data_IF_927295261948
#
_entry.id   IF_927295261948
#
_cell.length_a   1.000
_cell.length_b   1.000
_cell.length_c   1.000
_cell.angle_alpha   90.00
_cell.angle_beta   90.00
_cell.angle_gamma   90.00
#
_symmetry.space_group_name_H-M   'P 1'
#
loop_
_entity.id
_entity.type
_entity.pdbx_description
1 polymer ?
#
# COMPACT_ATOMS: atom_id res chain seq x y z
N UNK A 1 -12.21 8.96 -33.01
CA UNK A 1 -11.87 9.56 -31.43
C UNK A 1 -10.88 8.93 -30.81
N UNK A 2 -9.75 9.37 -30.82
CA UNK A 2 -8.79 8.60 -30.13
C UNK A 2 -8.65 8.48 -28.62
N UNK A 3 -8.92 8.04 -27.53
CA UNK A 3 -9.45 7.80 -26.41
C UNK A 3 -8.19 8.13 -25.85
N UNK A 4 -8.20 9.42 -25.33
CA UNK A 4 -6.79 10.02 -24.51
C UNK A 4 -7.06 9.04 -23.12
N UNK A 5 -6.24 7.44 -23.07
CA UNK A 5 -6.13 6.95 -21.92
C UNK A 5 -4.87 7.45 -21.60
N UNK A 6 -5.34 8.28 -20.33
CA UNK A 6 -4.39 9.07 -19.68
C UNK A 6 -3.72 7.61 -18.74
N UNK A 7 -2.25 7.34 -18.84
CA UNK A 7 -1.88 5.90 -17.98
C UNK A 7 -1.81 6.49 -16.35
N UNK A 8 -2.72 5.04 -15.97
CA UNK A 8 -2.81 5.39 -14.57
C UNK A 8 -1.69 4.35 -13.77
N UNK A 9 -0.90 5.14 -12.84
CA UNK A 9 0.14 4.56 -12.10
C UNK A 9 -0.03 4.88 -10.36
N UNK A 10 -0.10 3.98 -9.95
CA UNK A 10 0.43 3.89 -8.32
C UNK A 10 1.22 4.58 -7.69
N UNK A 11 0.71 5.73 -7.15
CA UNK A 11 1.76 6.41 -6.33
C UNK A 11 1.54 6.10 -4.71
N UNK A 12 2.95 6.92 -4.25
CA UNK A 12 2.80 7.07 -2.55
C UNK A 12 1.88 7.89 -2.36
N UNK A 13 1.03 8.28 -1.70
CA UNK A 13 0.07 8.98 -1.06
C UNK A 13 1.42 10.47 -0.42
N UNK A 14 2.00 10.04 0.21
CA UNK A 14 3.34 11.25 1.18
C UNK A 14 3.63 11.95 0.02
N UNK A 15 3.68 11.28 -1.04
CA UNK A 15 4.95 11.43 -2.44
C UNK A 15 4.38 13.08 -3.12
N UNK A 16 2.87 12.80 -3.28
CA UNK A 16 2.09 13.99 -3.47
C UNK A 16 1.84 15.02 -2.74
N UNK A 17 2.01 14.58 -0.82
CA UNK A 17 2.53 15.96 0.08
C UNK A 17 0.92 15.41 0.72
N UNK A 18 0.82 14.68 0.94
CA UNK A 18 -0.36 14.10 1.70
C UNK A 18 0.57 13.84 3.54
N UNK A 19 -0.11 14.02 4.59
CA UNK A 19 0.91 13.95 5.32
C UNK A 19 0.21 12.51 5.90
N UNK A 20 0.77 11.52 5.38
CA UNK A 20 0.42 10.41 6.05
C UNK A 20 1.21 9.60 6.04
N UNK A 21 2.97 9.76 5.96
CA UNK A 21 4.37 9.44 6.99
C UNK A 21 3.95 8.90 8.29
N UNK A 22 4.98 8.48 8.94
CA UNK A 22 4.62 8.30 10.29
C UNK A 22 5.18 8.74 11.90
N UNK A 23 5.73 9.82 10.77
CA UNK A 23 5.94 11.75 11.77
C UNK A 23 5.07 12.63 11.53
N UNK A 24 3.62 11.99 10.41
CA UNK A 24 2.89 13.17 10.02
C UNK A 24 3.29 14.18 9.80
N UNK A 25 4.61 14.12 8.39
CA UNK A 25 4.79 14.70 7.47
C UNK A 25 4.58 14.29 6.17
N UNK A 26 4.75 14.32 5.43
CA UNK A 26 5.20 13.99 3.93
C UNK A 26 6.23 14.70 2.46
N UNK A 27 6.57 13.77 1.67
CA UNK A 27 7.83 14.28 1.31
C UNK A 27 7.81 14.33 -0.53
N UNK A 28 7.02 15.72 -0.67
CA UNK A 28 6.07 15.95 -1.60
C UNK A 28 7.16 15.97 -2.87
N UNK A 29 7.17 15.85 -4.06
CA UNK A 29 8.21 15.46 -4.55
C UNK A 29 7.66 16.52 -5.92
N UNK A 30 8.19 17.58 -6.35
CA UNK A 30 7.66 18.66 -7.33
C UNK A 30 7.84 17.88 -8.66
N UNK A 31 8.62 16.79 -9.01
CA UNK A 31 8.89 16.40 -10.24
C UNK A 31 7.64 15.26 -10.69
N UNK A 32 7.35 14.65 -9.69
CA UNK A 32 5.79 13.97 -9.56
C UNK A 32 4.97 14.50 -9.73
N UNK A 33 4.58 15.24 -8.15
CA UNK A 33 3.37 16.11 -8.48
C UNK A 33 3.12 17.00 -9.53
N UNK A 34 4.31 17.84 -9.56
CA UNK A 34 3.64 19.24 -10.81
C UNK A 34 3.75 18.72 -12.92
N UNK A 35 5.06 17.60 -12.85
CA UNK A 35 5.62 17.68 -13.68
C UNK A 35 4.88 16.37 -14.47
N UNK A 36 4.87 14.81 -14.21
CA UNK A 36 4.20 14.31 -14.41
C UNK A 36 2.99 13.69 -14.24
N UNK A 37 2.27 14.49 -13.10
CA UNK A 37 0.55 14.79 -13.35
C UNK A 37 0.11 15.26 -14.48
N UNK A 38 0.55 15.89 -15.20
CA UNK A 38 -0.30 16.52 -16.20
C UNK A 38 -0.35 15.37 -17.36
N UNK A 39 0.47 13.89 -17.34
CA UNK A 39 0.56 13.10 -18.56
C UNK A 39 0.34 12.24 -18.12
N UNK A 40 0.42 11.54 -16.74
CA UNK A 40 -0.63 10.48 -15.92
C UNK A 40 -1.61 10.75 -14.81
N UNK A 41 -2.35 9.57 -14.35
CA UNK A 41 -3.59 9.49 -13.68
C UNK A 41 -2.50 8.88 -12.39
N UNK A 42 -2.61 9.62 -11.67
CA UNK A 42 -2.22 9.00 -9.91
C UNK A 42 -3.20 8.66 -9.04
N UNK A 43 -2.97 7.65 -8.44
CA UNK A 43 -3.88 6.56 -7.87
C UNK A 43 -2.80 6.59 -6.38
N UNK A 44 -3.49 7.74 -6.02
CA UNK A 44 -2.41 7.70 -4.16
C UNK A 44 -2.62 6.34 -3.36
N UNK A 45 -1.99 5.90 -2.93
CA UNK A 45 -1.85 4.67 -2.22
C UNK A 45 -0.66 4.64 -0.68
N UNK A 46 -1.52 4.56 0.05
CA UNK A 46 -0.61 3.87 1.28
C UNK A 46 -1.48 2.87 2.03
N UNK A 47 -0.19 1.72 2.02
CA UNK A 47 -0.67 0.34 2.27
C UNK A 47 -0.96 0.50 3.81
N UNK A 48 -0.25 1.64 4.68
CA UNK A 48 -0.38 1.21 5.93
C UNK A 48 -1.66 2.18 6.83
N UNK A 49 -1.80 3.57 6.27
CA UNK A 49 -3.57 3.68 6.49
C UNK A 49 -4.88 3.28 5.81
N UNK A 50 -4.25 2.65 4.91
CA UNK A 50 -5.50 1.35 4.20
C UNK A 50 -5.39 0.22 5.13
N UNK A 51 -4.39 -0.29 5.98
CA UNK A 51 -4.45 -1.41 7.20
C UNK A 51 -4.98 -0.43 8.26
N UNK A 52 -5.54 0.36 8.46
CA UNK A 52 -5.49 1.14 9.54
C UNK A 52 -4.61 1.28 10.06
N UNK A 53 -3.75 1.77 10.03
CA UNK A 53 -2.68 2.20 10.72
C UNK A 53 -2.55 3.92 10.93
N UNK A 54 -2.77 4.73 12.17
CA UNK A 54 -3.18 5.78 12.29
C UNK A 54 -1.93 7.01 11.66
N UNK A 55 -2.09 8.12 11.74
CA UNK A 55 -0.38 8.91 11.42
C UNK A 55 -0.99 10.22 13.04
N UNK A 56 0.02 10.58 13.63
CA UNK A 56 1.54 9.65 13.54
C UNK A 56 1.11 8.50 14.45
N UNK A 57 2.21 7.35 13.84
CA UNK A 57 2.47 6.36 14.31
C UNK A 57 4.01 5.71 14.69
N UNK A 58 4.08 5.15 15.30
CA UNK A 58 5.49 4.29 15.61
C UNK A 58 6.84 4.16 14.05
N UNK A 59 7.68 4.39 14.01
CA UNK A 59 7.92 3.81 13.13
C UNK A 59 8.54 2.20 13.16
N UNK A 60 8.18 1.43 11.86
CA UNK A 60 8.29 0.13 12.01
C UNK A 60 9.36 -0.18 11.13
N UNK A 61 10.02 -1.30 11.48
CA UNK A 61 10.82 -2.55 9.81
C UNK A 61 10.33 -3.88 9.92
N UNK A 62 10.67 -4.11 8.49
CA UNK A 62 10.73 -5.67 7.66
C UNK A 62 11.28 -6.37 8.81
N UNK A 63 10.85 -7.84 8.94
CA UNK A 63 11.92 -8.51 9.54
C UNK A 63 11.37 -9.71 9.06
N UNK A 64 12.47 -11.15 9.01
CA UNK A 64 12.20 -12.20 9.02
C UNK A 64 12.79 -12.70 7.25
N UNK A 65 11.96 -12.92 6.46
CA UNK A 65 12.35 -13.27 4.97
C UNK A 65 11.86 -12.92 4.20
N UNK A 66 12.37 -12.43 3.00
CA UNK A 66 11.60 -11.95 1.83
C UNK A 66 10.44 -12.41 1.56
N UNK A 67 10.18 -14.35 1.82
CA UNK A 67 8.74 -14.69 1.29
C UNK A 67 7.99 -14.54 2.35
N UNK A 68 8.38 -14.18 3.89
CA UNK A 68 7.31 -14.32 5.15
C UNK A 68 7.36 -12.97 5.83
N UNK A 69 7.70 -11.96 5.12
CA UNK A 69 8.38 -10.61 6.21
C UNK A 69 7.49 -10.17 7.25
N UNK A 70 7.45 -9.70 7.91
CA UNK A 70 6.76 -9.74 9.41
C UNK A 70 7.46 -8.07 9.57
N UNK A 71 6.01 -7.24 9.64
CA UNK A 71 6.19 -5.95 10.28
C UNK A 71 5.91 -5.43 11.32
N UNK A 72 7.00 -4.67 12.30
CA UNK A 72 7.34 -4.77 13.80
C UNK A 72 7.65 -3.79 14.13
N UNK A 73 6.96 -2.84 14.76
CA UNK A 73 7.34 -1.42 15.57
C UNK A 73 8.67 -1.35 16.39
N UNK A 74 9.38 -0.39 16.52
CA UNK A 74 11.26 -0.39 16.43
C UNK A 74 10.79 -0.48 17.91
N UNK A 75 10.55 0.37 18.93
CA UNK A 75 10.63 0.46 20.49
C UNK A 75 9.36 -0.15 21.37
N UNK A 76 8.17 -0.48 20.36
CA UNK A 76 7.22 -1.50 21.15
C UNK A 76 7.19 -2.75 21.18
N UNK A 77 8.01 -3.47 19.58
CA UNK A 77 8.06 -4.53 19.13
C UNK A 77 6.71 -4.89 18.91
N UNK A 78 5.18 -4.34 18.60
CA UNK A 78 4.12 -5.07 18.17
C UNK A 78 4.24 -5.39 16.60
N UNK A 79 3.57 -6.26 16.21
CA UNK A 79 3.28 -7.23 15.20
C UNK A 79 2.08 -6.42 15.00
N UNK A 80 2.82 -6.32 13.15
CA UNK A 80 1.66 -5.48 12.36
C UNK A 80 0.70 -6.38 11.10
N UNK A 81 1.81 -7.37 10.91
CA UNK A 81 2.07 -8.41 9.51
C UNK A 81 0.49 -8.45 9.13
N UNK A 82 -0.56 -8.57 10.42
CA UNK A 82 -2.06 -8.87 10.12
C UNK A 82 -2.06 -7.72 9.13
N UNK A 83 -2.36 -6.87 9.65
CA UNK A 83 -3.44 -5.18 9.29
C UNK A 83 -2.26 -5.26 8.10
N UNK A 84 -0.98 -5.67 7.13
CA UNK A 84 -0.55 -5.35 6.36
C UNK A 84 -1.30 -5.99 5.14
N UNK A 85 -1.13 -7.76 5.59
CA UNK A 85 -1.65 -8.18 4.97
C UNK A 85 -3.10 -8.23 4.22
N UNK A 86 -3.73 -7.58 5.39
CA UNK A 86 -5.23 -7.39 4.91
C UNK A 86 -5.90 -6.14 3.94
N UNK A 87 -4.32 -5.41 3.73
CA UNK A 87 -4.99 -3.87 3.19
C UNK A 87 -4.92 -4.45 2.05
N UNK A 88 -6.21 -3.53 1.40
CA UNK A 88 -6.76 -3.92 -0.23
C UNK A 88 -6.71 -2.35 -0.93
N UNK A 89 -5.69 -1.80 -1.84
CA UNK A 89 -5.74 -0.72 -2.44
C UNK A 89 -7.47 -0.79 -3.06
N UNK A 90 -8.17 0.08 -2.43
CA UNK A 90 -9.13 0.15 -3.42
C UNK A 90 -9.12 0.19 -5.14
N UNK A 91 -8.32 1.02 -5.66
CA UNK A 91 -7.80 1.41 -6.62
C UNK A 91 -7.26 0.08 -7.45
N UNK A 92 -7.09 -1.31 -7.27
CA UNK A 92 -5.77 -2.30 -7.75
C UNK A 92 -6.67 -3.27 -8.70
N UNK A 93 -7.89 -2.43 -8.52
CA UNK A 93 -8.39 -3.70 -10.31
C UNK A 93 -8.50 -2.35 -11.31
N UNK A 94 -7.84 -1.54 -11.19
CA UNK A 94 -7.70 -0.30 -12.38
C UNK A 94 -6.79 0.13 -12.73
N UNK A 95 -5.05 -0.21 -12.48
CA UNK A 95 -4.58 0.03 -12.50
C UNK A 95 -3.64 -0.96 -13.70
N UNK A 96 -2.77 0.37 -14.93
CA UNK A 96 -2.82 -0.39 -15.75
C UNK A 96 -0.91 -0.70 -15.69
N UNK A 97 -0.42 -0.27 -14.86
CA UNK A 97 1.16 -0.43 -14.66
C UNK A 97 1.00 0.07 -13.09
N UNK A 98 1.89 -0.48 -12.93
CA UNK A 98 2.40 -0.36 -10.52
C UNK A 98 3.70 -0.60 -10.57
N UNK A 99 4.63 0.80 -10.08
CA UNK A 99 5.73 0.85 -10.08
C UNK A 99 6.03 0.32 -8.87
N UNK A 100 5.87 -0.83 -7.92
CA UNK A 100 6.50 -1.29 -7.22
C UNK A 100 6.04 -2.53 -6.54
N UNK A 101 6.68 -3.64 -6.15
CA UNK A 101 6.61 -4.71 -5.81
C UNK A 101 5.59 -4.95 -4.36
N UNK A 102 4.17 -4.53 -4.20
CA UNK A 102 3.19 -4.99 -3.53
C UNK A 102 2.73 -5.76 -3.83
N UNK A 103 2.83 -7.00 -3.44
CA UNK A 103 1.64 -7.96 -4.44
C UNK A 103 0.41 -7.74 -4.00
N UNK A 104 -0.55 -6.84 -4.70
CA UNK A 104 -1.98 -7.10 -4.89
C UNK A 104 -2.15 -8.35 -5.47
N UNK A 105 -1.98 -9.42 -4.25
CA UNK A 105 -2.56 -10.87 -4.52
C UNK A 105 -3.62 -10.57 -4.30
N UNK A 106 -4.86 -10.73 -5.20
CA UNK A 106 -6.25 -10.89 -4.84
C UNK A 106 -6.32 -11.18 -3.87
N UNK A 107 -7.25 -10.98 -2.78
CA UNK A 107 -7.88 -11.43 -1.54
C UNK A 107 -8.56 -13.18 -1.46
N UNK A 108 -7.42 -14.05 -0.91
CA UNK A 108 -8.80 -14.48 -0.49
C UNK A 108 -9.62 -15.85 -1.54
N UNK A 109 -8.68 -16.50 -2.26
CA UNK A 109 -8.83 -17.74 -2.59
C UNK A 109 -7.45 -18.96 -2.39
N UNK A 110 -7.87 -19.28 -1.13
CA UNK A 110 -7.27 -20.28 -0.21
C UNK A 110 -6.90 -19.94 1.16
N UNK A 111 -8.17 -19.87 1.75
CA UNK A 111 -8.17 -19.76 3.18
C UNK A 111 -9.87 -19.94 3.82
N UNK A 112 -10.34 -20.96 2.97
CA UNK A 112 -11.75 -21.62 3.53
C UNK A 112 -11.94 -22.86 2.88
N UNK A 113 -11.23 -23.80 3.13
CA UNK A 113 -11.98 -25.08 2.91
C UNK A 113 -10.32 -26.30 3.61
N UNK A 114 -10.12 -26.10 4.47
CA UNK A 114 -9.94 -27.15 5.88
C UNK A 114 -10.55 -26.62 7.32
N UNK A 115 -10.79 -27.73 8.09
CA UNK A 115 -11.48 -27.48 9.10
C UNK A 115 -13.34 -27.33 9.06
N UNK A 116 -13.92 -28.45 8.53
CA UNK A 116 -15.17 -29.01 9.46
C UNK A 116 -15.26 -30.39 8.98
N UNK A 117 -14.58 -31.21 9.81
CA UNK A 117 -15.12 -32.68 10.27
C UNK A 117 -15.15 -32.75 11.63
N UNK A 118 -16.13 -32.76 12.34
CA UNK A 118 -16.45 -34.21 12.79
C UNK A 118 -18.17 -34.59 13.19
N UNK A 119 -18.19 -35.95 12.94
CA UNK A 119 -19.17 -36.97 13.38
C UNK A 119 -20.11 -36.89 12.26
#
# INVERSE_FOLDING_TARGET
>A
MSKNVKLRIGISQCLLGDPVRYDGGHKRDALLADTLSRQVEWVPVCPEVEAGLGVPREPMRLEGTTRSPRLVTINTNVDHTTAMGSSRHAGCGSLNNWISPVSCSKPARRAAALEASPS
#
